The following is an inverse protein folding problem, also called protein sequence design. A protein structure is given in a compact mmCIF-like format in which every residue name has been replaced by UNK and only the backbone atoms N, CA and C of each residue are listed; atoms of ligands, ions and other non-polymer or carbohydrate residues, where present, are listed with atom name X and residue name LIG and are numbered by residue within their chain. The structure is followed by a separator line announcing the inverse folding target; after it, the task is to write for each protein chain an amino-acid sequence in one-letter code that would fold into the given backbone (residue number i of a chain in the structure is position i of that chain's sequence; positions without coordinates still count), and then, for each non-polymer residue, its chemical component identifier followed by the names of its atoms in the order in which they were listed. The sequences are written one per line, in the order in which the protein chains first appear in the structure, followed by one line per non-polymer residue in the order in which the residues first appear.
data_IF_625339867884
#
_entry.id   IF_625339867884
#
_cell.length_a   1.000
_cell.length_b   1.000
_cell.length_c   1.000
_cell.angle_alpha   90.00
_cell.angle_beta   90.00
_cell.angle_gamma   90.00
#
_symmetry.space_group_name_H-M   'P 1'
#
loop_
_entity.id
_entity.type
_entity.pdbx_description
1 polymer ?
#
# COMPACT_ATOMS: atom_id res chain seq x y z
N UNK A 1 -0.76 -4.53 -24.32
CA UNK A 1 0.15 -3.56 -24.95
C UNK A 1 -0.74 -2.45 -24.83
N UNK A 2 -0.74 -1.11 -25.00
CA UNK A 2 -0.47 0.40 -24.91
C UNK A 2 -0.30 0.56 -26.44
N UNK A 3 -1.20 0.17 -27.51
CA UNK A 3 -1.19 0.81 -29.13
C UNK A 3 -0.94 1.83 -29.37
N UNK A 4 -0.33 2.90 -29.37
CA UNK A 4 -0.66 4.56 -29.79
C UNK A 4 -0.89 4.46 -31.67
N UNK A 5 -2.14 5.04 -31.64
CA UNK A 5 -2.15 5.29 -33.18
C UNK A 5 -1.74 6.53 -33.65
N UNK A 6 -0.94 6.31 -34.45
CA UNK A 6 -0.25 7.23 -35.35
C UNK A 6 -0.85 8.28 -35.85
N UNK A 7 -2.16 7.91 -35.72
CA UNK A 7 -3.02 9.08 -36.69
C UNK A 7 -3.72 10.50 -35.68
N UNK A 8 -3.82 9.74 -34.83
CA UNK A 8 -4.62 10.52 -33.82
C UNK A 8 -3.95 10.57 -32.21
N UNK A 9 -3.17 10.30 -31.88
CA UNK A 9 -1.96 10.07 -30.58
C UNK A 9 -2.62 9.76 -29.40
N UNK A 10 -4.14 9.15 -29.74
CA UNK A 10 -4.64 8.17 -28.62
C UNK A 10 -4.04 6.88 -28.40
N UNK A 11 -4.22 6.36 -27.14
CA UNK A 11 -3.52 5.53 -26.33
C UNK A 11 -4.43 4.57 -26.18
N UNK A 12 -4.71 3.44 -27.01
CA UNK A 12 -5.88 2.13 -27.17
C UNK A 12 -5.51 1.05 -25.81
N UNK A 13 -5.48 0.61 -25.32
CA UNK A 13 -5.40 -0.30 -24.75
C UNK A 13 -5.80 -1.49 -25.15
N UNK A 14 -5.63 -2.44 -26.24
CA UNK A 14 -5.84 -3.62 -26.53
C UNK A 14 -5.58 -4.39 -26.11
N UNK A 15 -6.73 -5.47 -25.33
CA UNK A 15 -6.25 -6.67 -24.30
C UNK A 15 -6.87 -7.72 -25.45
N UNK A 16 -5.55 -8.53 -25.87
CA UNK A 16 -5.57 -9.85 -26.59
C UNK A 16 -5.54 -11.04 -25.80
N UNK A 17 -6.44 -12.08 -25.86
CA UNK A 17 -6.73 -12.94 -25.52
C UNK A 17 -5.37 -13.85 -25.78
N UNK A 18 -4.17 -13.64 -25.58
CA UNK A 18 -3.25 -14.72 -26.06
C UNK A 18 -3.77 -16.38 -25.16
N UNK A 19 -3.65 -16.84 -26.36
CA UNK A 19 -3.74 -18.66 -25.56
C UNK A 19 -2.32 -19.28 -25.32
N UNK A 20 -1.93 -18.78 -24.23
CA UNK A 20 -0.36 -19.16 -23.17
C UNK A 20 0.00 -20.43 -23.45
N UNK A 21 0.15 -21.20 -24.16
CA UNK A 21 0.61 -23.03 -24.48
C UNK A 21 2.36 -22.68 -23.72
N UNK A 22 1.36 -23.02 -22.18
CA UNK A 22 2.61 -23.09 -20.93
C UNK A 22 3.22 -25.09 -21.42
N UNK A 23 4.63 -24.25 -21.68
CA UNK A 23 5.66 -26.25 -22.02
C UNK A 23 5.78 -26.16 -20.53
N UNK A 24 5.05 -26.91 -19.90
CA UNK A 24 5.16 -28.16 -18.99
C UNK A 24 6.42 -28.50 -18.77
N UNK A 25 6.70 -29.92 -19.81
CA UNK A 25 8.11 -30.18 -19.57
C UNK A 25 9.59 -29.19 -19.61
N UNK A 26 9.65 -28.44 -20.57
CA UNK A 26 10.68 -27.40 -20.25
C UNK A 26 10.90 -26.51 -18.73
N UNK A 27 9.23 -26.25 -18.44
CA UNK A 27 9.15 -25.63 -17.21
C UNK A 27 9.96 -25.85 -15.92
N UNK A 28 9.73 -27.90 -16.14
CA UNK A 28 9.65 -28.81 -15.13
C UNK A 28 11.62 -29.14 -15.02
N UNK A 29 12.23 -28.88 -16.41
CA UNK A 29 13.72 -28.90 -16.61
C UNK A 29 14.05 -27.99 -15.89
N UNK A 30 13.87 -26.90 -16.25
CA UNK A 30 14.55 -25.72 -15.93
C UNK A 30 14.82 -25.67 -14.13
N UNK A 31 13.60 -26.32 -13.27
CA UNK A 31 13.44 -26.40 -12.08
C UNK A 31 14.57 -27.09 -11.65
N UNK A 32 14.62 -28.66 -12.26
CA UNK A 32 15.11 -28.96 -11.93
C UNK A 32 16.88 -28.65 -12.26
N UNK A 33 17.34 -28.24 -13.00
CA UNK A 33 18.66 -27.90 -13.46
C UNK A 33 19.40 -26.62 -12.48
N UNK A 34 18.06 -25.65 -12.05
CA UNK A 34 18.27 -24.54 -11.52
C UNK A 34 18.21 -25.21 -9.67
N UNK A 35 17.72 -26.32 -9.18
CA UNK A 35 17.70 -26.82 -7.86
C UNK A 35 16.22 -25.98 -7.67
N UNK A 36 15.81 -25.56 -8.43
CA UNK A 36 14.29 -24.76 -7.59
C UNK A 36 13.46 -26.32 -8.28
N UNK A 37 11.64 -25.81 -7.87
CA UNK A 37 10.50 -26.68 -7.42
C UNK A 37 9.30 -25.96 -8.80
N UNK A 38 9.09 -26.60 -9.71
CA UNK A 38 7.95 -26.76 -10.61
C UNK A 38 6.25 -26.43 -9.60
N UNK A 39 5.76 -25.40 -9.89
CA UNK A 39 4.51 -25.43 -9.14
C UNK A 39 3.39 -24.77 -10.04
N UNK A 40 2.25 -25.80 -10.46
CA UNK A 40 1.36 -25.37 -11.30
C UNK A 40 0.34 -24.44 -10.28
N UNK A 41 -0.12 -23.36 -10.36
CA UNK A 41 -1.11 -22.81 -9.17
C UNK A 41 -1.83 -21.93 -10.40
N UNK A 42 -2.93 -22.41 -10.17
CA UNK A 42 -4.31 -22.65 -11.12
C UNK A 42 -5.28 -21.97 -10.75
N UNK A 43 -4.81 -21.20 -9.36
CA UNK A 43 -6.11 -20.66 -8.40
C UNK A 43 -5.24 -19.92 -7.40
N UNK A 44 -5.75 -18.93 -7.04
CA UNK A 44 -5.17 -18.24 -5.65
C UNK A 44 -5.04 -18.66 -4.53
N UNK A 45 -5.22 -19.64 -4.28
CA UNK A 45 -5.36 -20.93 -2.90
C UNK A 45 -3.90 -21.06 -3.41
N UNK A 46 -3.47 -22.04 -4.26
CA UNK A 46 -2.65 -23.26 -4.73
C UNK A 46 -1.30 -21.89 -4.66
N UNK A 47 -1.33 -21.25 -5.21
CA UNK A 47 -0.53 -19.61 -5.29
C UNK A 47 -0.01 -19.05 -4.33
N UNK A 48 -1.15 -18.49 -3.08
CA UNK A 48 -0.95 -18.28 -1.34
C UNK A 48 -0.09 -19.89 -0.54
N UNK A 49 -0.02 -21.01 -1.33
CA UNK A 49 0.12 -22.08 -0.42
C UNK A 49 1.76 -22.33 -0.84
N UNK A 50 1.91 -22.08 -2.59
CA UNK A 50 3.64 -22.12 -2.95
C UNK A 50 4.02 -20.92 -1.97
N UNK A 51 3.29 -19.46 -2.08
CA UNK A 51 4.05 -18.88 -1.36
C UNK A 51 5.31 -18.86 0.21
N UNK A 52 3.71 -19.68 0.87
CA UNK A 52 3.89 -19.88 2.05
C UNK A 52 5.12 -20.90 2.39
N UNK A 53 5.39 -22.09 1.22
CA UNK A 53 6.50 -22.87 1.68
C UNK A 53 7.58 -22.13 1.08
N UNK A 54 8.16 -21.38 0.10
CA UNK A 54 9.05 -20.79 0.22
C UNK A 54 9.58 -19.77 0.86
N UNK A 55 8.35 -19.21 1.74
CA UNK A 55 8.70 -18.65 3.27
C UNK A 55 9.65 -19.72 4.50
N UNK A 56 9.02 -20.73 3.87
CA UNK A 56 9.44 -21.56 5.20
C UNK A 56 11.29 -21.96 4.68
N UNK A 57 11.75 -21.62 3.38
CA UNK A 57 12.81 -21.79 3.32
C UNK A 57 13.67 -20.67 3.41
N UNK A 58 13.01 -19.19 3.66
CA UNK A 58 13.75 -18.19 3.56
C UNK A 58 14.48 -18.32 5.20
N UNK A 59 16.07 -18.38 5.32
CA UNK A 59 16.95 -18.49 6.01
C UNK A 59 17.17 -16.88 7.31
N UNK A 60 16.12 -16.40 6.38
CA UNK A 60 16.34 -14.38 6.58
C UNK A 60 15.05 -13.56 6.53
N UNK A 61 14.89 -13.40 7.92
CA UNK A 61 12.89 -12.48 7.72
C UNK A 61 13.93 -11.48 6.99
N UNK A 62 12.71 -11.11 6.50
CA UNK A 62 12.86 -9.88 5.12
C UNK A 62 12.09 -8.40 6.23
N UNK A 63 13.28 -7.78 6.95
CA UNK A 63 13.40 -7.08 7.97
C UNK A 63 12.59 -5.68 7.01
N UNK A 64 11.59 -5.87 6.68
CA UNK A 64 10.98 -4.32 6.14
C UNK A 64 10.95 -3.83 7.14
N UNK A 65 11.56 -2.73 6.11
CA UNK A 65 11.35 -1.16 7.02
C UNK A 65 10.67 -0.03 6.55
N UNK A 66 9.55 -0.68 8.13
CA UNK A 66 8.23 0.35 8.44
C UNK A 66 8.73 1.40 8.58
N UNK A 67 8.56 2.27 8.07
CA UNK A 67 8.50 3.60 7.89
C UNK A 67 7.60 4.11 8.83
N UNK A 68 7.51 4.27 9.91
CA UNK A 68 5.78 4.80 10.73
C UNK A 68 6.39 6.45 10.48
N UNK A 69 4.77 6.81 10.13
CA UNK A 69 4.61 8.32 9.86
C UNK A 69 4.03 8.68 11.66
N UNK A 70 4.61 9.40 12.21
CA UNK A 70 3.80 10.17 12.75
C UNK A 70 2.65 11.28 12.78
N UNK A 71 1.56 11.70 13.28
CA UNK A 71 0.87 12.90 13.33
C UNK A 71 0.75 13.29 14.85
N UNK A 72 1.30 14.27 14.67
CA UNK A 72 0.94 15.78 15.85
C UNK A 72 -0.55 15.62 15.72
N UNK A 73 -1.15 15.44 16.78
CA UNK A 73 -2.41 15.88 17.11
C UNK A 73 -2.50 16.81 18.12
N UNK A 74 -1.98 17.39 18.52
CA UNK A 74 -1.94 18.52 19.73
C UNK A 74 -2.51 19.89 19.67
N UNK A 75 -2.45 19.73 18.51
CA UNK A 75 -2.58 22.04 17.75
C UNK A 75 -4.49 21.89 18.35
N UNK A 76 -5.39 21.22 18.15
CA UNK A 76 -6.49 21.35 18.81
C UNK A 76 -6.41 21.19 20.35
N UNK A 77 -6.01 20.82 20.84
CA UNK A 77 -5.98 20.93 22.19
C UNK A 77 -5.39 21.95 22.53
N UNK A 78 -4.18 22.40 22.54
CA UNK A 78 -3.39 23.78 22.30
C UNK A 78 -4.58 24.98 22.11
N UNK A 79 -5.17 24.56 21.28
CA UNK A 79 -6.41 25.97 20.85
C UNK A 79 -7.36 25.81 21.58
N UNK A 80 -7.99 24.84 21.88
CA UNK A 80 -8.77 25.13 23.21
C UNK A 80 -8.06 25.34 25.08
N UNK A 81 -7.61 24.78 25.12
CA UNK A 81 -6.51 25.45 26.51
C UNK A 81 -5.66 26.98 26.01
N UNK A 82 -5.68 27.54 25.08
CA UNK A 82 -5.70 29.01 24.89
C UNK A 82 -6.99 29.71 24.85
N UNK A 83 -8.32 28.86 24.82
CA UNK A 83 -9.21 29.17 24.41
C UNK A 83 -10.01 30.04 25.95
N UNK A 84 -9.64 28.33 26.73
CA UNK A 84 -10.14 28.70 28.09
C UNK A 84 -9.28 29.37 28.58
N UNK A 85 -8.13 29.94 29.08
CA UNK A 85 -7.45 31.02 29.15
C UNK A 85 -7.57 31.96 28.73
N UNK A 86 -8.11 32.68 27.65
CA UNK A 86 -8.75 33.68 27.12
C UNK A 86 -10.17 34.05 27.68
N UNK A 87 -10.85 33.06 28.23
CA UNK A 87 -12.29 33.06 28.46
C UNK A 87 -12.39 34.10 29.97
N UNK A 88 -11.68 34.20 30.27
CA UNK A 88 -11.44 34.58 31.54
C UNK A 88 -11.36 35.75 31.28
N UNK A 89 -10.18 36.93 31.34
CA UNK A 89 -10.35 37.94 30.99
C UNK A 89 -11.34 38.30 30.38
N UNK A 90 -11.90 37.71 29.48
CA UNK A 90 -12.80 38.51 28.51
C UNK A 90 -14.24 38.47 29.24
N UNK A 91 -14.62 37.59 30.07
CA UNK A 91 -15.62 37.95 31.00
C UNK A 91 -15.58 38.75 32.37
N UNK A 92 -14.66 39.08 32.02
CA UNK A 92 -14.22 40.35 33.46
C UNK A 92 -13.96 41.63 32.87
N UNK A 93 -13.75 41.76 31.45
CA UNK A 93 -13.83 42.83 31.02
C UNK A 93 -14.98 43.23 30.54
N UNK A 94 -16.03 42.50 30.09
CA UNK A 94 -17.28 42.33 29.52
C UNK A 94 -17.99 42.52 30.91
N UNK A 95 -17.80 42.70 32.21
CA UNK A 95 -18.29 42.91 33.29
C UNK A 95 -17.88 44.42 33.68
N UNK A 96 -16.67 44.63 33.57
CA UNK A 96 -16.05 46.52 33.91
C UNK A 96 -17.03 47.17 32.64
N UNK A 97 -17.42 46.24 31.50
CA UNK A 97 -18.11 47.67 30.01
C UNK A 97 -19.44 47.50 30.85
N UNK A 98 -19.91 46.77 31.01
CA UNK A 98 -21.81 46.60 31.69
C UNK A 98 -22.30 47.22 32.65
N UNK A 99 -21.42 48.13 33.67
CA UNK A 99 -21.76 48.88 34.23
C UNK A 99 -21.59 50.16 33.70
N UNK A 100 -22.69 51.45 33.88
CA UNK A 100 -22.49 52.58 33.46
C UNK A 100 -22.63 53.33 34.88
#
# INVERSE_FOLDING_TARGET
MPVRDPLTGRTSVRRTLMEVEIDEPLLREIATRTGGAFYQATDAGALAAVFAEIDQLEKTPLKVKRYVRYEERFAPFAWAALALLALSPALALARITVEP
#
